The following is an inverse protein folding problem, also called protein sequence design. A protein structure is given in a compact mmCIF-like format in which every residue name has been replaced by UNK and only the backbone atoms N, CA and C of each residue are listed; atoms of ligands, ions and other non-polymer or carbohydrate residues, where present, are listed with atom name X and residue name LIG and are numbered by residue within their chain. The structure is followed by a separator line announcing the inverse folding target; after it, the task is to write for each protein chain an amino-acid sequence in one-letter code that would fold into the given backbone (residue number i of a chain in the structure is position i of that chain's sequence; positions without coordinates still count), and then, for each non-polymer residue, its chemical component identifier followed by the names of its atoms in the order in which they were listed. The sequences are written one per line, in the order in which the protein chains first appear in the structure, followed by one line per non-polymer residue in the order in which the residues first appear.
data_IF_598980013140
#
_entry.id   IF_598980013140
#
_cell.length_a   1.000
_cell.length_b   1.000
_cell.length_c   1.000
_cell.angle_alpha   90.00
_cell.angle_beta   90.00
_cell.angle_gamma   90.00
#
_symmetry.space_group_name_H-M   'P 1'
#
loop_
_entity.id
_entity.type
_entity.pdbx_description
1 polymer ?
#
# COMPACT_ATOMS: atom_id res chain seq x y z
N UNK A 1 -21.13 -6.82 -20.86
CA UNK A 1 -20.02 -5.40 -21.10
C UNK A 1 -18.71 -5.71 -20.45
N UNK A 2 -18.72 -6.15 -19.21
CA UNK A 2 -17.65 -6.27 -18.25
C UNK A 2 -16.59 -6.89 -18.63
N UNK A 3 -16.85 -8.13 -19.61
CA UNK A 3 -15.53 -9.02 -19.91
C UNK A 3 -14.64 -8.61 -20.73
N UNK A 4 -14.84 -7.30 -21.85
CA UNK A 4 -13.58 -7.24 -22.74
C UNK A 4 -12.04 -6.91 -22.11
N UNK A 5 -11.68 -6.95 -20.59
CA UNK A 5 -10.51 -5.97 -20.08
C UNK A 5 -9.98 -6.85 -18.90
N UNK A 6 -10.59 -8.00 -18.65
CA UNK A 6 -10.07 -9.06 -17.76
C UNK A 6 -8.43 -9.31 -17.93
N UNK A 7 -8.10 -9.37 -19.19
CA UNK A 7 -6.79 -9.48 -19.56
C UNK A 7 -5.74 -8.51 -18.49
N UNK A 8 -5.94 -7.61 -19.19
CA UNK A 8 -5.29 -6.40 -18.69
C UNK A 8 -5.29 -5.73 -17.39
N UNK A 9 -6.56 -5.85 -16.79
CA UNK A 9 -7.06 -5.73 -15.12
C UNK A 9 -6.09 -6.94 -14.40
N UNK A 10 -5.86 -8.00 -14.69
CA UNK A 10 -5.25 -9.75 -14.15
C UNK A 10 -3.53 -9.45 -14.49
N UNK A 11 -3.15 -8.53 -15.86
CA UNK A 11 -1.62 -7.66 -15.69
C UNK A 11 -1.47 -7.03 -14.73
N UNK A 12 -2.23 -5.88 -14.69
CA UNK A 12 -2.16 -5.28 -13.43
C UNK A 12 -1.94 -5.52 -12.10
N UNK A 13 -2.91 -6.52 -11.60
CA UNK A 13 -2.99 -7.10 -10.84
C UNK A 13 -1.88 -7.80 -10.00
N UNK A 14 -1.58 -8.72 -11.33
CA UNK A 14 0.04 -9.32 -11.42
C UNK A 14 1.13 -8.72 -11.01
N UNK A 15 1.50 -7.54 -11.32
CA UNK A 15 2.27 -6.36 -11.15
C UNK A 15 2.18 -6.13 -9.55
N UNK A 16 1.03 -5.51 -9.34
CA UNK A 16 0.70 -5.78 -7.61
C UNK A 16 1.19 -6.62 -6.66
N UNK A 17 0.71 -7.82 -7.01
CA UNK A 17 1.03 -8.86 -6.63
C UNK A 17 2.44 -9.13 -6.52
N UNK A 18 3.29 -8.48 -7.30
CA UNK A 18 5.24 -8.93 -7.58
C UNK A 18 5.60 -7.87 -6.46
N UNK A 19 5.07 -6.63 -6.34
CA UNK A 19 5.22 -5.49 -5.36
C UNK A 19 5.09 -5.71 -4.16
N UNK A 20 3.95 -6.45 -3.79
CA UNK A 20 3.18 -6.79 -2.73
C UNK A 20 4.04 -7.96 -1.84
N UNK A 21 4.50 -9.05 -3.03
CA UNK A 21 5.74 -9.88 -2.49
C UNK A 21 6.95 -9.97 -2.30
N UNK A 22 7.29 -8.92 -2.89
CA UNK A 22 8.95 -7.32 -2.67
C UNK A 22 8.15 -6.56 -1.22
N UNK A 23 7.46 -6.45 -0.73
CA UNK A 23 6.93 -5.36 0.28
C UNK A 23 6.97 -6.52 1.57
N UNK A 24 6.28 -7.90 1.39
CA UNK A 24 6.30 -8.70 2.48
C UNK A 24 7.94 -8.83 2.74
N UNK A 25 8.77 -9.04 1.66
CA UNK A 25 10.29 -9.68 1.53
C UNK A 25 11.27 -8.26 2.52
N UNK A 26 10.81 -7.36 2.40
CA UNK A 26 10.98 -5.90 2.66
C UNK A 26 11.17 -6.00 4.10
N UNK A 27 9.45 -6.11 4.69
CA UNK A 27 8.95 -5.93 6.01
C UNK A 27 9.79 -7.30 6.51
N UNK A 28 10.10 -8.73 6.47
CA UNK A 28 11.01 -9.36 7.08
C UNK A 28 12.14 -9.23 7.23
N UNK A 29 12.92 -8.05 6.58
CA UNK A 29 14.47 -7.92 6.61
C UNK A 29 13.89 -6.89 7.88
N UNK A 30 12.90 -5.69 7.56
CA UNK A 30 13.08 -4.59 8.25
C UNK A 30 13.09 -5.27 9.86
N UNK A 31 12.39 -6.52 10.16
CA UNK A 31 12.60 -7.39 11.02
C UNK A 31 13.65 -7.96 11.75
N UNK A 32 14.01 -9.13 10.85
CA UNK A 32 15.23 -9.52 11.09
C UNK A 32 16.20 -8.49 11.67
N UNK A 33 16.81 -7.26 11.30
CA UNK A 33 17.51 -6.24 11.58
C UNK A 33 17.25 -6.10 12.58
N UNK A 34 16.50 -5.98 12.80
CA UNK A 34 15.93 -4.73 14.11
C UNK A 34 15.31 -5.86 15.88
N UNK A 35 15.41 -7.60 15.63
CA UNK A 35 14.76 -8.27 16.03
C UNK A 35 16.54 -9.13 16.32
N UNK A 36 17.04 -8.95 17.63
CA UNK A 36 18.01 -10.79 18.07
C UNK A 36 16.51 -11.73 18.48
N UNK A 37 16.14 -12.27 17.89
CA UNK A 37 15.61 -13.99 18.38
C UNK A 37 14.28 -13.38 18.52
N UNK A 38 13.26 -14.71 18.81
CA UNK A 38 12.29 -14.93 19.21
C UNK A 38 11.58 -13.76 19.86
N UNK A 39 10.43 -12.92 19.35
CA UNK A 39 10.21 -11.89 20.14
C UNK A 39 8.88 -12.82 20.90
N UNK A 40 8.66 -12.18 22.56
CA UNK A 40 7.99 -12.67 23.61
C UNK A 40 6.54 -12.14 22.97
N UNK A 41 5.42 -12.93 22.69
CA UNK A 41 4.25 -12.27 21.96
C UNK A 41 3.32 -11.86 23.27
N UNK A 42 3.76 -12.27 24.67
CA UNK A 42 3.06 -11.98 25.72
C UNK A 42 3.28 -10.36 25.83
N UNK A 43 2.80 -9.14 25.46
CA UNK A 43 2.65 -7.96 25.72
C UNK A 43 3.09 -7.26 24.37
N UNK A 44 3.26 -8.05 23.30
CA UNK A 44 3.70 -7.34 22.65
C UNK A 44 3.86 -5.92 22.17
N UNK A 45 2.48 -5.37 22.05
CA UNK A 45 1.80 -3.89 21.13
C UNK A 45 2.19 -2.87 22.00
N UNK A 46 2.51 -3.24 23.30
CA UNK A 46 3.13 -1.79 24.54
C UNK A 46 4.56 -1.77 24.25
N UNK A 47 5.42 -2.86 24.05
CA UNK A 47 6.65 -2.91 24.31
C UNK A 47 7.64 -2.67 22.71
N UNK A 48 6.01 -3.15 21.82
CA UNK A 48 6.78 -2.30 20.22
C UNK A 48 6.25 -0.93 20.22
N UNK A 49 6.03 -0.42 21.15
CA UNK A 49 5.83 1.32 21.02
C UNK A 49 6.73 1.72 22.27
N UNK A 50 7.23 1.12 23.16
CA UNK A 50 8.72 1.40 23.66
C UNK A 50 9.38 2.26 23.38
N UNK A 51 9.68 3.13 23.99
CA UNK A 51 11.30 4.26 23.28
C UNK A 51 12.83 3.19 22.75
N UNK A 52 12.69 1.68 23.38
CA UNK A 52 13.73 1.18 22.62
C UNK A 52 13.67 0.47 21.64
N UNK A 53 12.06 0.62 20.89
CA UNK A 53 11.82 -0.31 19.41
C UNK A 53 11.43 1.02 18.77
N UNK A 54 11.43 1.92 19.09
CA UNK A 54 11.35 3.45 18.09
C UNK A 54 12.42 3.26 16.95
N UNK A 55 12.93 2.46 16.86
CA UNK A 55 13.92 2.64 15.99
C UNK A 55 13.51 1.38 14.78
N UNK A 56 13.07 0.57 15.29
CA UNK A 56 12.12 -0.48 14.32
C UNK A 56 11.11 0.08 13.27
N UNK A 57 10.45 0.87 14.53
CA UNK A 57 8.74 1.33 13.87
C UNK A 57 9.14 2.48 12.81
N UNK A 58 9.91 3.43 12.74
CA UNK A 58 10.10 4.41 12.14
C UNK A 58 11.07 3.90 11.27
N UNK A 59 12.24 2.53 11.15
CA UNK A 59 12.70 1.84 9.55
C UNK A 59 11.22 1.32 8.97
N UNK A 60 10.02 0.34 10.27
CA UNK A 60 9.60 -0.45 9.22
C UNK A 60 8.24 0.64 8.47
N UNK A 61 8.05 1.60 9.18
CA UNK A 61 7.30 2.89 8.38
C UNK A 61 7.89 3.38 7.30
N UNK A 62 8.96 3.82 7.25
CA UNK A 62 9.74 4.71 6.59
C UNK A 62 9.82 3.56 4.95
N UNK A 63 9.84 2.09 5.13
CA UNK A 63 9.86 1.31 4.11
C UNK A 63 8.21 0.97 3.70
N UNK A 64 7.12 1.27 4.41
CA UNK A 64 6.23 0.58 4.28
C UNK A 64 5.72 2.01 3.81
N UNK A 65 5.47 3.27 3.65
CA UNK A 65 5.44 4.27 3.14
C UNK A 65 6.24 4.22 1.36
N UNK A 66 7.73 4.22 1.60
CA UNK A 66 8.05 4.07 0.20
C UNK A 66 6.99 3.16 -0.77
N UNK A 67 6.98 1.86 0.14
CA UNK A 67 6.22 0.88 -0.72
C UNK A 67 4.70 1.18 -1.55
N UNK A 68 3.63 1.50 -0.12
CA UNK A 68 2.52 2.44 -0.18
C UNK A 68 2.28 3.68 -1.10
N UNK A 69 3.51 4.37 -1.04
CA UNK A 69 3.50 5.47 -2.04
C UNK A 69 3.87 5.31 -3.59
N UNK A 70 4.68 3.65 -3.61
CA UNK A 70 4.72 3.34 -4.95
C UNK A 70 3.56 2.78 -5.47
N UNK A 71 2.95 2.32 -4.65
CA UNK A 71 1.99 1.17 -5.42
C UNK A 71 0.52 2.44 -5.28
N UNK A 72 0.36 3.68 -4.34
CA UNK A 72 -0.63 4.38 -4.77
C UNK A 72 -0.62 4.94 -5.88
N UNK A 73 1.11 5.42 -6.19
CA UNK A 73 1.18 6.74 -7.59
C UNK A 73 0.91 5.45 -8.65
N UNK A 74 1.41 3.87 -8.69
CA UNK A 74 0.78 3.61 -9.88
C UNK A 74 -0.71 2.81 -10.18
N UNK A 75 -1.01 3.44 -9.33
CA UNK A 75 -2.87 2.69 -9.35
C UNK A 75 -4.15 3.52 -9.06
N UNK A 76 -3.71 4.32 -8.24
CA UNK A 76 -4.83 5.72 -7.76
C UNK A 76 -5.66 6.08 -8.81
N UNK A 77 -5.34 5.82 -9.95
CA UNK A 77 -6.46 5.99 -11.04
C UNK A 77 -6.19 4.77 -12.64
N UNK A 78 -5.20 4.11 -11.93
CA UNK A 78 -5.18 3.05 -12.83
C UNK A 78 -6.51 2.25 -13.60
N UNK A 79 -7.05 1.43 -12.11
CA UNK A 79 -8.67 0.66 -12.06
C UNK A 79 -9.54 1.57 -13.38
N UNK A 80 -9.89 2.62 -12.67
CA UNK A 80 -10.74 3.30 -13.90
C UNK A 80 -10.14 3.77 -15.09
N UNK A 81 -9.09 3.66 -15.38
CA UNK A 81 -8.43 3.92 -16.99
C UNK A 81 -8.57 2.48 -17.16
N UNK A 82 -8.71 1.35 -17.09
CA UNK A 82 -8.72 0.36 -17.52
C UNK A 82 -10.11 -0.56 -17.23
N UNK A 83 -11.16 0.44 -16.93
CA UNK A 83 -12.48 0.08 -16.73
C UNK A 83 -13.44 0.73 -18.35
N UNK A 84 -12.97 2.09 -17.80
CA UNK A 84 -13.82 3.24 -18.97
C UNK A 84 -12.81 3.56 -20.37
N UNK A 85 -11.68 2.68 -20.61
CA UNK A 85 -10.75 2.67 -21.38
C UNK A 85 -9.98 1.80 -21.88
N UNK A 86 -9.87 1.57 -23.25
CA UNK A 86 -9.14 0.48 -23.65
C UNK A 86 -7.70 0.73 -23.87
N UNK A 87 -7.22 1.26 -22.32
CA UNK A 87 -6.22 1.69 -21.97
C UNK A 87 -5.36 0.24 -21.32
N UNK A 88 -3.76 0.18 -21.85
CA UNK A 88 -2.89 -1.12 -21.46
C UNK A 88 -2.27 -1.00 -20.19
N UNK A 89 -2.10 -2.11 -19.39
CA UNK A 89 -1.55 -1.81 -17.91
C UNK A 89 -0.57 -1.19 -17.60
N UNK A 90 0.04 -1.01 -18.19
CA UNK A 90 1.85 -0.16 -18.24
C UNK A 90 0.94 1.20 -18.40
N UNK A 91 0.19 1.45 -19.49
CA UNK A 91 0.16 2.76 -20.00
C UNK A 91 -0.95 3.70 -18.64
N UNK A 92 -1.79 3.15 -18.44
CA UNK A 92 -2.31 3.19 -16.94
C UNK A 92 -1.71 3.68 -15.99
N UNK A 93 -0.90 2.61 -15.41
CA UNK A 93 -0.09 2.69 -14.68
C UNK A 93 1.13 4.06 -14.82
N UNK A 94 1.66 4.73 -15.72
CA UNK A 94 2.14 5.37 -16.59
C UNK A 94 1.42 6.86 -15.91
N UNK A 95 0.32 6.61 -16.29
CA UNK A 95 -0.18 7.51 -16.26
C UNK A 95 -0.90 8.17 -15.21
N UNK A 96 -1.38 6.58 -13.85
CA UNK A 96 -1.45 7.38 -12.46
C UNK A 96 -0.20 7.54 -12.04
N UNK A 97 0.92 7.25 -12.17
CA UNK A 97 2.46 8.03 -11.72
C UNK A 97 2.80 9.15 -12.24
N UNK A 98 2.38 9.99 -13.39
CA UNK A 98 2.26 11.38 -13.77
C UNK A 98 1.20 12.19 -13.15
N UNK A 99 0.20 11.42 -13.07
CA UNK A 99 -0.40 12.56 -12.63
C UNK A 99 -0.07 12.84 -10.74
N UNK A 100 0.54 11.69 -9.83
CA UNK A 100 1.01 11.93 -9.15
C UNK A 100 2.32 12.56 -8.44
N UNK A 101 3.06 12.89 -9.92
CA UNK A 101 4.27 13.65 -10.17
C UNK A 101 3.89 15.07 -10.47
N UNK A 102 3.16 15.47 -10.81
CA UNK A 102 2.56 16.44 -11.43
C UNK A 102 1.86 17.35 -10.80
N UNK A 103 0.89 16.59 -10.09
CA UNK A 103 -0.05 16.91 -8.52
C UNK A 103 0.22 16.53 -7.46
N UNK A 104 1.56 16.26 -7.02
CA UNK A 104 1.72 15.92 -5.54
C UNK A 104 1.00 16.18 -4.25
N UNK A 105 0.84 17.44 -4.06
CA UNK A 105 0.07 17.61 -2.71
C UNK A 105 -1.84 17.61 -2.62
N UNK A 106 -1.90 17.35 -4.29
CA UNK A 106 -3.45 16.96 -4.22
C UNK A 106 -3.12 15.20 -3.87
N UNK A 107 -2.38 14.98 -4.85
CA UNK A 107 -2.49 13.08 -4.36
C UNK A 107 -1.95 13.05 -3.58
N UNK A 108 -1.23 13.77 -2.51
CA UNK A 108 -1.37 13.24 -1.00
C UNK A 108 -2.13 13.59 0.10
N UNK A 109 -3.05 14.71 -0.07
CA UNK A 109 -4.39 14.86 0.70
C UNK A 109 -5.12 13.56 0.35
N UNK A 110 -4.96 13.20 -1.16
CA UNK A 110 -6.12 12.33 -1.35
C UNK A 110 -5.49 11.16 -1.05
N UNK A 111 -4.45 10.75 -0.95
CA UNK A 111 -3.74 9.45 0.23
C UNK A 111 -4.23 9.36 1.50
N UNK A 112 -3.74 10.90 2.01
CA UNK A 112 -4.17 10.58 3.38
C UNK A 112 -6.17 10.44 3.81
N UNK A 113 -6.51 10.85 2.94
CA UNK A 113 -7.89 10.81 3.08
C UNK A 113 -8.34 9.36 2.76
N UNK A 114 -8.13 8.65 2.25
CA UNK A 114 -8.37 7.07 2.04
C UNK A 114 -7.43 6.60 2.99
N UNK A 115 -6.64 6.54 3.58
CA UNK A 115 -5.49 6.30 4.74
C UNK A 115 -6.93 6.28 6.00
N UNK A 116 -7.28 7.61 6.07
CA UNK A 116 -7.71 7.97 7.13
C UNK A 116 -9.12 7.19 7.22
N UNK A 117 -10.12 7.43 6.10
CA UNK A 117 -11.02 6.60 5.84
C UNK A 117 -11.05 5.37 6.10
N UNK A 118 -10.12 4.51 5.60
CA UNK A 118 -9.74 3.11 5.77
C UNK A 118 -9.49 3.04 7.33
N UNK A 119 -8.86 3.73 7.93
CA UNK A 119 -8.74 3.41 9.75
C UNK A 119 -9.71 4.01 10.24
N UNK A 120 -10.47 4.43 10.43
CA UNK A 120 -11.79 5.02 10.81
C UNK A 120 -12.52 3.82 10.21
N UNK A 121 -12.90 3.27 8.96
CA UNK A 121 -13.42 2.15 8.56
C UNK A 121 -13.35 0.55 9.87
N UNK A 122 -11.57 0.36 10.11
CA UNK A 122 -11.58 -0.29 10.81
C UNK A 122 -11.90 -0.51 12.19
N UNK A 123 -12.08 1.06 13.02
CA UNK A 123 -12.74 0.99 14.18
C UNK A 123 -14.03 -0.05 14.90
N UNK A 124 -14.47 -0.16 13.84
CA UNK A 124 -15.78 -0.72 14.44
C UNK A 124 -15.59 -2.54 14.21
N UNK A 125 -14.44 -2.70 14.16
CA UNK A 125 -14.00 -4.30 14.47
C UNK A 125 -14.52 -4.67 12.75
N UNK A 126 -13.63 -3.79 11.75
CA UNK A 126 -13.94 -4.08 10.13
C UNK A 126 -15.35 -4.02 9.93
N UNK A 127 -16.25 -3.92 10.38
CA UNK A 127 -17.57 -3.56 9.91
C UNK A 127 -17.72 -3.11 8.77
N UNK A 128 -17.25 -1.55 8.99
CA UNK A 128 -16.73 -0.65 7.85
C UNK A 128 -16.01 -1.19 6.98
N UNK A 129 -15.28 -2.07 6.64
CA UNK A 129 -14.49 -2.21 5.43
C UNK A 129 -15.80 -3.65 4.55
N UNK A 130 -17.00 -3.75 5.13
CA UNK A 130 -18.05 -4.60 4.16
C UNK A 130 -19.07 -4.00 3.58
N UNK A 131 -19.05 -2.92 4.43
CA UNK A 131 -20.04 -1.60 3.53
C UNK A 131 -19.82 -0.84 2.77
#
# INVERSE_FOLDING_TARGET
AWLPHVRQIAIFGFVLLILEMLWGRAALVVFAVSFDGMPDFAGSLSKLLSAEHLGFVVAYLAVAAVFAGLIFAISVIAMPLLLDRDTDAVSAGLASLKLCLTQPLVMLLWGVLVATLVVLAMLPGFIGLVI
#
